data_IF_433730274349
#
_entry.id   IF_433730274349
#
_cell.length_a   1.000
_cell.length_b   1.000
_cell.length_c   1.000
_cell.angle_alpha   90.00
_cell.angle_beta   90.00
_cell.angle_gamma   90.00
#
_symmetry.space_group_name_H-M   'P 1'
#
loop_
_entity.id
_entity.type
_entity.pdbx_description
1 polymer ?
#
# COMPACT_ATOMS: atom_id res chain seq x y z
N UNK A 1 -29.10 -16.40 -15.68
CA UNK A 1 -28.37 -15.21 -14.67
C UNK A 1 -26.88 -15.82 -15.65
N UNK A 2 -26.15 -16.53 -14.84
CA UNK A 2 -25.02 -16.80 -15.12
C UNK A 2 -23.98 -16.28 -16.71
N UNK A 3 -25.54 -16.80 -17.50
CA UNK A 3 -24.93 -16.66 -19.31
C UNK A 3 -25.34 -15.24 -19.34
N UNK A 4 -25.88 -14.35 -18.85
CA UNK A 4 -25.95 -12.84 -18.74
C UNK A 4 -24.83 -12.09 -18.44
N UNK A 5 -24.36 -12.68 -17.16
CA UNK A 5 -22.84 -12.16 -16.62
C UNK A 5 -21.90 -12.42 -17.75
N UNK A 6 -21.66 -13.38 -18.38
CA UNK A 6 -20.66 -13.87 -19.29
C UNK A 6 -20.65 -13.31 -20.63
N UNK A 7 -21.89 -12.95 -21.47
CA UNK A 7 -22.19 -11.98 -22.19
C UNK A 7 -21.29 -10.65 -21.83
N UNK A 8 -21.78 -9.94 -20.65
CA UNK A 8 -21.31 -8.51 -20.13
C UNK A 8 -19.94 -8.72 -20.22
N UNK A 9 -19.20 -9.92 -19.84
CA UNK A 9 -17.74 -9.86 -19.82
C UNK A 9 -17.21 -10.04 -21.65
N UNK A 10 -17.90 -10.71 -22.36
CA UNK A 10 -17.14 -10.92 -23.57
C UNK A 10 -17.76 -9.94 -24.31
N UNK A 11 -18.15 -8.83 -24.52
CA UNK A 11 -18.28 -7.54 -25.43
C UNK A 11 -17.97 -6.55 -25.00
N UNK A 12 -16.67 -6.60 -24.11
CA UNK A 12 -15.58 -5.72 -23.75
C UNK A 12 -14.39 -5.92 -24.12
N UNK A 13 -14.34 -6.10 -25.82
CA UNK A 13 -13.30 -6.13 -26.32
C UNK A 13 -12.84 -4.96 -27.37
N UNK A 14 -13.49 -3.72 -26.48
CA UNK A 14 -13.04 -2.08 -27.07
C UNK A 14 -12.91 -1.57 -26.01
N UNK A 15 -12.17 -1.90 -24.56
CA UNK A 15 -12.11 -0.84 -23.56
C UNK A 15 -10.81 -1.97 -23.01
N UNK A 16 -9.82 -0.83 -22.84
CA UNK A 16 -8.04 -1.58 -21.81
C UNK A 16 -9.20 -2.35 -20.66
N UNK A 17 -8.63 -3.29 -20.41
CA UNK A 17 -8.55 -4.29 -19.23
C UNK A 17 -8.87 -2.94 -18.05
N UNK A 18 -10.07 -3.35 -17.10
CA UNK A 18 -10.41 -2.62 -16.35
C UNK A 18 -8.74 -2.31 -15.28
N UNK A 19 -8.14 -1.37 -15.11
CA UNK A 19 -6.96 -1.53 -14.09
C UNK A 19 -7.59 -1.90 -12.36
N UNK A 20 -6.78 -3.06 -12.42
CA UNK A 20 -6.81 -3.66 -11.32
C UNK A 20 -5.72 -2.76 -10.19
N UNK A 21 -6.81 -1.55 -9.73
CA UNK A 21 -5.76 -0.52 -8.52
C UNK A 21 -5.39 -1.18 -7.36
N UNK A 22 -3.84 -1.18 -6.90
CA UNK A 22 -3.53 -2.02 -6.48
C UNK A 22 -3.48 -1.90 -4.58
N UNK A 23 -3.90 -3.00 -4.17
CA UNK A 23 -4.36 -2.68 -3.15
C UNK A 23 -3.94 -3.95 -2.28
N UNK A 24 -4.01 -4.19 -0.64
CA UNK A 24 -3.42 -5.33 -0.07
C UNK A 24 -4.12 -6.59 -0.74
N UNK A 25 -5.31 -6.52 -1.29
CA UNK A 25 -6.34 -8.05 -1.15
C UNK A 25 -6.21 -8.18 -2.47
N UNK A 26 -5.93 -6.97 -3.62
CA UNK A 26 -6.07 -7.10 -5.04
C UNK A 26 -4.24 -8.67 -5.27
N UNK A 27 -3.32 -8.71 -4.58
CA UNK A 27 -2.26 -9.56 -4.40
C UNK A 27 -2.76 -10.79 -4.07
N UNK A 28 -3.28 -11.32 -3.17
CA UNK A 28 -4.30 -12.40 -2.81
C UNK A 28 -5.51 -12.56 -4.24
N UNK A 29 -5.87 -11.66 -4.57
CA UNK A 29 -6.93 -12.00 -5.71
C UNK A 29 -6.29 -12.53 -7.17
N UNK A 30 -4.46 -12.16 -7.47
CA UNK A 30 -3.43 -12.58 -8.78
C UNK A 30 -2.99 -13.92 -7.91
N UNK A 31 -2.93 -14.16 -7.16
CA UNK A 31 -1.86 -15.44 -6.62
C UNK A 31 -2.87 -16.67 -7.25
N UNK A 32 -2.20 -17.76 -7.11
CA UNK A 32 -2.49 -18.95 -7.60
C UNK A 32 -2.98 -19.76 -5.93
N UNK A 33 -1.94 -19.29 -5.01
CA UNK A 33 -2.61 -20.43 -3.89
C UNK A 33 -3.11 -19.05 -2.77
N UNK A 34 -4.24 -18.77 -2.76
CA UNK A 34 -4.54 -18.05 -1.73
C UNK A 34 -5.59 -18.36 -0.67
N UNK A 35 -5.47 -19.93 -0.50
CA UNK A 35 -5.83 -20.80 0.40
C UNK A 35 -7.93 -20.57 -0.58
N UNK A 36 -8.29 -19.81 0.56
CA UNK A 36 -10.25 -19.94 0.50
C UNK A 36 -10.52 -18.56 0.31
N UNK A 37 -11.69 -18.14 -0.65
CA UNK A 37 -11.96 -16.70 -0.71
C UNK A 37 -12.13 -15.98 0.53
N UNK A 38 -12.50 -16.57 1.20
CA UNK A 38 -13.10 -16.05 2.83
C UNK A 38 -12.21 -15.65 3.67
N UNK A 39 -11.33 -16.03 3.38
CA UNK A 39 -9.74 -16.15 3.10
C UNK A 39 -9.17 -14.51 2.72
N UNK A 40 -9.07 -14.72 1.59
CA UNK A 40 -8.60 -13.55 0.95
C UNK A 40 -9.96 -11.99 1.21
N UNK A 41 -10.81 -12.31 1.29
CA UNK A 41 -12.06 -11.15 1.51
C UNK A 41 -12.28 -11.33 3.16
N UNK A 42 -11.70 -11.65 4.07
CA UNK A 42 -11.99 -11.89 5.10
C UNK A 42 -11.17 -10.43 6.06
N UNK A 43 -11.48 -10.07 7.11
CA UNK A 43 -11.04 -9.39 7.95
C UNK A 43 -9.07 -9.30 7.97
N UNK A 44 -8.18 -8.09 7.94
CA UNK A 44 -7.12 -8.51 8.03
C UNK A 44 -6.64 -8.96 9.42
N UNK A 45 -6.70 -8.89 10.43
CA UNK A 45 -7.09 -9.62 11.71
C UNK A 45 -6.93 -11.16 11.57
N UNK A 46 -7.79 -11.54 10.71
CA UNK A 46 -8.33 -13.15 10.59
C UNK A 46 -7.14 -14.51 10.39
N UNK A 47 -6.90 -14.76 11.43
CA UNK A 47 -6.17 -15.91 11.66
C UNK A 47 -6.78 -17.48 11.49
N UNK A 48 -6.12 -18.01 10.69
CA UNK A 48 -6.40 -19.31 9.88
C UNK A 48 -5.78 -20.72 10.79
N UNK A 49 -6.09 -21.58 11.62
CA UNK A 49 -5.91 -22.87 11.84
C UNK A 49 -4.60 -23.64 11.06
N UNK A 50 -3.33 -24.09 11.59
CA UNK A 50 -2.54 -25.21 10.87
C UNK A 50 -3.04 -25.51 10.06
N UNK A 51 -3.62 -26.55 10.01
CA UNK A 51 -4.67 -27.77 9.02
C UNK A 51 -5.38 -26.84 8.04
N UNK A 52 -5.54 -25.60 7.80
CA UNK A 52 -5.83 -25.20 6.38
C UNK A 52 -4.60 -24.59 5.58
N UNK A 53 -3.51 -24.48 6.41
CA UNK A 53 -2.60 -24.13 5.46
C UNK A 53 -1.85 -25.49 5.03
N UNK A 54 -1.86 -26.26 5.40
CA UNK A 54 -1.58 -28.08 4.89
C UNK A 54 -2.31 -28.44 3.87
N UNK A 55 -3.59 -28.51 3.88
CA UNK A 55 -4.42 -28.52 2.81
C UNK A 55 -4.52 -27.52 1.67
N UNK A 56 -4.13 -26.22 1.73
CA UNK A 56 -4.56 -25.17 0.22
C UNK A 56 -2.90 -25.01 0.09
N UNK A 57 -2.17 -24.97 1.08
CA UNK A 57 -0.88 -24.79 0.10
C UNK A 57 0.20 -25.50 0.13
N UNK A 58 0.22 -26.98 0.59
CA UNK A 58 0.86 -27.82 0.32
C UNK A 58 1.48 -28.01 -0.99
N UNK A 59 0.62 -28.02 -1.87
CA UNK A 59 0.87 -28.47 -3.20
C UNK A 59 0.68 -27.84 -4.22
N UNK A 60 1.97 -26.19 -3.59
CA UNK A 60 2.36 -25.66 -4.90
C UNK A 60 3.07 -26.49 -5.81
N UNK A 61 2.90 -25.30 -7.22
CA UNK A 61 3.60 -26.34 -8.18
C UNK A 61 4.56 -24.98 -8.56
N UNK A 62 5.68 -25.49 -9.37
CA UNK A 62 7.18 -24.99 -10.03
C UNK A 62 6.35 -23.55 -10.38
N UNK A 63 6.87 -22.49 -9.94
CA UNK A 63 6.96 -20.70 -10.08
C UNK A 63 5.64 -19.90 -9.87
N UNK A 64 4.89 -21.01 -9.40
CA UNK A 64 3.46 -20.06 -8.30
C UNK A 64 3.40 -18.38 -7.60
N UNK A 65 2.22 -18.05 -7.33
CA UNK A 65 2.60 -16.96 -7.01
C UNK A 65 1.27 -17.77 -5.29
N UNK A 66 2.44 -17.33 -4.22
CA UNK A 66 1.76 -17.97 -3.30
C UNK A 66 1.32 -16.65 -2.26
N UNK A 67 -0.02 -16.46 -1.98
CA UNK A 67 -0.56 -15.22 -1.23
C UNK A 67 -0.27 -15.70 0.43
N UNK A 68 -0.08 -14.73 1.35
CA UNK A 68 -0.20 -15.43 2.50
C UNK A 68 -0.99 -13.75 3.22
N UNK A 69 -1.55 -13.76 3.75
CA UNK A 69 -2.26 -12.77 4.69
C UNK A 69 -1.02 -12.71 5.60
N UNK A 70 -0.76 -11.10 6.19
CA UNK A 70 0.28 -10.68 6.70
C UNK A 70 -0.34 -10.11 8.29
N UNK A 71 -0.63 -9.79 8.29
CA UNK A 71 -1.94 -9.41 9.71
C UNK A 71 -1.07 -8.52 10.62
N UNK A 72 -1.44 -7.64 11.14
CA UNK A 72 -0.92 -6.63 12.38
C UNK A 72 -0.45 -7.15 13.87
N UNK A 73 -0.39 -8.50 13.39
CA UNK A 73 -0.16 -9.43 15.18
C UNK A 73 1.14 -9.46 15.02
N UNK A 74 1.91 -9.19 14.25
CA UNK A 74 3.36 -9.26 15.15
C UNK A 74 3.87 -7.97 15.83
N UNK A 75 2.89 -6.91 15.83
CA UNK A 75 3.22 -5.34 16.38
C UNK A 75 2.82 -5.54 17.74
N UNK A 76 1.95 -6.93 18.17
CA UNK A 76 1.77 -7.43 19.86
C UNK A 76 2.22 -8.47 20.22
N UNK A 77 3.21 -9.03 19.67
CA UNK A 77 4.11 -10.45 19.76
C UNK A 77 3.03 -11.69 20.01
N UNK A 78 2.13 -11.55 18.80
CA UNK A 78 1.02 -12.04 18.50
C UNK A 78 1.17 -13.16 17.09
N UNK A 79 1.30 -14.57 17.50
CA UNK A 79 1.85 -15.38 16.10
C UNK A 79 0.45 -14.58 15.06
N UNK A 80 0.80 -15.22 13.53
CA UNK A 80 0.00 -14.99 12.44
C UNK A 80 0.11 -15.80 11.28
N UNK A 81 -1.10 -15.60 10.70
CA UNK A 81 -0.80 -16.57 9.23
C UNK A 81 0.15 -16.83 8.65
N UNK A 82 1.30 -16.72 8.81
CA UNK A 82 2.77 -16.77 8.24
C UNK A 82 3.32 -17.67 9.19
N UNK A 83 3.27 -17.89 10.07
CA UNK A 83 3.68 -18.32 11.34
C UNK A 83 3.45 -20.37 10.91
N UNK A 84 1.80 -20.24 10.90
CA UNK A 84 1.22 -21.21 10.37
C UNK A 84 1.53 -21.92 9.20
N UNK A 85 1.63 -20.95 8.01
CA UNK A 85 2.07 -21.14 6.42
C UNK A 85 3.36 -21.90 6.80
N UNK A 86 4.46 -21.40 7.49
CA UNK A 86 5.90 -22.15 8.05
C UNK A 86 5.85 -23.32 8.43
N UNK A 87 4.80 -23.66 9.22
CA UNK A 87 4.99 -25.01 10.37
C UNK A 87 4.34 -26.04 9.11
N UNK A 88 3.24 -25.52 8.72
CA UNK A 88 2.23 -26.42 8.25
C UNK A 88 2.23 -26.77 6.34
N UNK A 89 2.69 -25.93 5.32
CA UNK A 89 2.56 -25.80 4.34
C UNK A 89 4.37 -25.68 3.90
N UNK A 90 4.83 -24.96 4.39
CA UNK A 90 6.78 -24.90 3.71
C UNK A 90 7.18 -25.74 3.85
N UNK A 91 7.40 -26.91 4.77
CA UNK A 91 8.03 -28.30 4.96
C UNK A 91 7.55 -29.05 3.04
N UNK A 92 6.42 -28.80 2.74
CA UNK A 92 6.10 -29.72 1.89
C UNK A 92 6.28 -29.19 0.30
N UNK A 93 6.51 -27.83 0.22
CA UNK A 93 6.68 -27.17 -0.88
C UNK A 93 8.19 -27.79 -1.62
N UNK A 94 8.01 -28.81 -2.51
CA UNK A 94 9.33 -29.07 -3.04
C UNK A 94 9.45 -28.80 -4.70
N UNK A 95 8.77 -27.28 -4.72
CA UNK A 95 9.45 -26.61 -6.18
C UNK A 95 9.16 -25.38 -6.16
N UNK A 96 10.00 -24.60 -7.05
CA UNK A 96 10.26 -23.46 -7.07
C UNK A 96 8.84 -22.62 -7.12
N UNK A 97 8.96 -21.50 -5.59
CA UNK A 97 7.59 -20.53 -5.62
C UNK A 97 7.98 -19.13 -5.39
N UNK A 98 7.13 -18.30 -5.25
CA UNK A 98 7.26 -16.65 -5.06
C UNK A 98 6.32 -16.48 -3.67
N UNK A 99 6.67 -16.23 -3.14
CA UNK A 99 5.69 -15.83 -1.45
C UNK A 99 5.44 -14.20 -1.73
N UNK A 100 3.89 -13.94 -1.98
CA UNK A 100 3.30 -12.73 -1.16
C UNK A 100 2.75 -12.36 0.16
N UNK A 101 3.12 -11.51 1.09
CA UNK A 101 2.67 -11.01 2.10
C UNK A 101 1.81 -10.06 2.28
N UNK A 102 0.80 -9.31 2.04
CA UNK A 102 0.19 -8.19 2.18
C UNK A 102 -1.09 -8.18 3.22
N UNK A 103 -1.79 -7.53 3.50
CA UNK A 103 -2.88 -7.31 4.32
C UNK A 103 -2.49 -7.50 5.58
N UNK A 104 -1.67 -6.08 6.36
CA UNK A 104 -1.72 -5.99 7.82
C UNK A 104 -0.46 -4.56 7.87
N UNK A 105 -0.24 -4.20 9.09
CA UNK A 105 0.33 -2.80 8.99
C UNK A 105 1.81 -3.62 9.93
N UNK A 106 2.18 -4.98 9.77
CA UNK A 106 3.55 -5.44 10.13
C UNK A 106 4.29 -5.28 9.25
N UNK A 107 6.03 -4.78 9.95
CA UNK A 107 7.10 -4.65 9.18
C UNK A 107 7.54 -6.15 8.91
N UNK A 108 8.07 -6.25 8.05
CA UNK A 108 9.09 -7.45 7.02
C UNK A 108 10.20 -6.98 6.43
N UNK A 109 11.50 -7.46 7.26
CA UNK A 109 11.28 -8.75 8.33
C UNK A 109 10.94 -7.94 9.89
N UNK A 110 11.14 -6.57 10.03
CA UNK A 110 11.64 -6.27 11.51
C UNK A 110 10.78 -6.69 12.61
N UNK A 111 9.54 -7.01 12.61
CA UNK A 111 9.02 -7.60 13.22
C UNK A 111 8.26 -8.77 13.52
N UNK A 112 9.03 -9.37 12.85
CA UNK A 112 8.90 -11.23 12.06
C UNK A 112 9.83 -11.82 13.22
N UNK A 113 9.82 -12.92 13.97
CA UNK A 113 10.22 -14.00 14.39
C UNK A 113 11.89 -14.39 13.42
N UNK A 114 12.62 -13.94 14.26
CA UNK A 114 13.89 -14.28 13.41
C UNK A 114 14.22 -15.51 13.11
N UNK A 115 13.92 -16.80 13.66
CA UNK A 115 13.55 -18.01 13.57
C UNK A 115 12.78 -18.14 12.01
N UNK A 116 11.26 -17.50 11.96
CA UNK A 116 10.72 -17.91 10.95
C UNK A 116 11.10 -17.09 9.29
N UNK A 117 11.45 -15.79 9.92
CA UNK A 117 12.41 -15.49 8.71
C UNK A 117 13.22 -16.06 7.80
N UNK A 118 14.28 -16.81 8.60
CA UNK A 118 15.28 -17.59 8.37
C UNK A 118 14.67 -18.74 7.40
N UNK A 119 13.71 -19.28 7.88
CA UNK A 119 12.95 -20.53 7.58
C UNK A 119 12.38 -20.51 6.07
N UNK A 120 12.01 -18.90 5.75
CA UNK A 120 11.69 -18.94 4.80
C UNK A 120 12.71 -18.49 3.94
N UNK A 121 13.77 -17.93 4.13
CA UNK A 121 15.18 -17.28 3.31
C UNK A 121 15.77 -18.58 3.05
N UNK A 122 15.95 -19.42 4.13
CA UNK A 122 16.50 -20.84 3.70
C UNK A 122 15.95 -21.29 2.99
N UNK A 123 15.29 -21.22 2.75
CA UNK A 123 14.02 -22.24 1.71
C UNK A 123 15.15 -22.40 0.71
N UNK A 124 15.28 -23.41 -0.18
CA UNK A 124 15.94 -23.22 -2.02
C UNK A 124 14.65 -22.98 -2.86
N UNK A 125 13.76 -23.31 -2.30
CA UNK A 125 12.79 -23.47 -3.55
C UNK A 125 11.92 -21.60 -3.25
N UNK A 126 12.36 -21.08 -2.09
CA UNK A 126 11.77 -19.40 -2.27
C UNK A 126 12.24 -18.85 -3.28
N UNK A 127 12.15 -18.28 -4.47
CA UNK A 127 12.84 -17.51 -5.31
C UNK A 127 12.31 -16.34 -5.04
N UNK A 128 11.53 -15.59 -4.83
CA UNK A 128 11.49 -14.11 -4.66
C UNK A 128 10.02 -13.96 -3.45
N UNK A 129 10.31 -13.31 -2.39
CA UNK A 129 9.17 -12.87 -1.27
C UNK A 129 9.03 -11.36 -1.50
N UNK A 130 7.65 -11.10 -1.97
CA UNK A 130 6.63 -9.85 -2.49
C UNK A 130 6.43 -9.49 -0.92
N UNK A 131 6.58 -8.18 -0.34
CA UNK A 131 5.78 -7.91 1.20
C UNK A 131 5.43 -6.07 1.12
N UNK A 132 4.58 -6.18 1.64
CA UNK A 132 3.97 -4.74 2.10
C UNK A 132 5.12 -4.62 3.15
N UNK A 133 5.23 -3.10 3.85
CA UNK A 133 6.00 -2.83 4.80
C UNK A 133 7.29 -3.10 4.89
N UNK A 134 8.09 -3.68 3.58
CA UNK A 134 9.22 -3.83 4.14
C UNK A 134 10.23 -3.10 4.77
N UNK A 135 10.91 -3.35 5.77
CA UNK A 135 11.77 -2.57 6.82
C UNK A 135 12.97 -2.80 6.31
N UNK A 136 13.54 -3.86 5.30
CA UNK A 136 14.71 -3.94 5.17
C UNK A 136 15.16 -4.59 3.87
N UNK A 137 15.13 -4.50 2.98
CA UNK A 137 15.09 -4.75 1.63
C UNK A 137 16.57 -5.61 1.07
N UNK A 138 17.51 -5.07 2.26
CA UNK A 138 19.24 -5.66 2.04
C UNK A 138 19.52 -6.74 2.81
N UNK A 139 18.52 -7.22 3.88
CA UNK A 139 18.19 -8.68 4.34
C UNK A 139 18.69 -10.09 3.10
N UNK A 140 18.18 -9.61 2.16
CA UNK A 140 18.48 -10.99 1.30
C UNK A 140 17.64 -10.17 -0.19
N UNK A 141 18.19 -11.04 -1.06
CA UNK A 141 18.52 -10.72 -2.52
C UNK A 141 17.31 -11.45 -3.01
N UNK A 142 16.54 -12.36 -2.13
CA UNK A 142 14.85 -12.96 -2.03
C UNK A 142 13.74 -11.84 -1.91
N UNK A 143 13.82 -10.73 -1.32
CA UNK A 143 13.08 -9.43 -0.78
C UNK A 143 12.93 -8.87 -2.13
N UNK A 144 11.23 -8.31 -2.55
CA UNK A 144 11.01 -7.37 -3.17
C UNK A 144 9.89 -6.63 -1.90
N UNK A 145 9.93 -5.66 -2.10
CA UNK A 145 9.11 -4.27 -1.69
C UNK A 145 7.94 -4.30 -2.54
N UNK A 146 6.85 -4.45 -2.29
CA UNK A 146 5.68 -3.52 -2.88
C UNK A 146 4.63 -2.73 -2.29
N UNK A 147 4.22 -1.83 -2.95
CA UNK A 147 3.39 -1.16 -2.06
C UNK A 147 1.40 -1.39 -1.48
N UNK A 148 1.81 -1.05 -0.47
CA UNK A 148 0.69 -1.51 0.33
C UNK A 148 -1.00 -0.66 -0.83
N UNK A 149 -0.61 0.15 -1.71
CA UNK A 149 -1.58 0.61 -2.27
C UNK A 149 -2.66 1.20 -1.56
N UNK A 150 -3.81 1.18 -2.40
CA UNK A 150 -5.27 1.89 -1.79
C UNK A 150 -6.21 1.01 -0.54
N UNK A 151 -6.92 1.30 0.38
CA UNK A 151 -7.96 1.13 1.29
C UNK A 151 -9.41 0.59 0.43
N UNK A 152 -9.48 -0.14 -0.17
CA UNK A 152 -10.59 -0.49 -0.54
C UNK A 152 -11.09 -1.61 -0.26
N UNK A 153 -10.98 -2.45 0.83
CA UNK A 153 -11.32 -3.21 1.22
C UNK A 153 -12.06 -2.72 3.10
N UNK A 154 -12.30 -1.95 3.44
CA UNK A 154 -12.20 -0.95 4.63
C UNK A 154 -14.07 -0.45 4.08
N UNK A 155 -15.22 -0.15 5.10
CA UNK A 155 -15.87 0.45 4.54
C UNK A 155 -15.60 1.33 4.72
N UNK A 156 -15.95 2.27 4.16
CA UNK A 156 -15.42 4.23 3.87
C UNK A 156 -16.97 4.97 3.57
N UNK A 157 -17.63 5.87 4.34
CA UNK A 157 -18.72 5.94 4.44
C UNK A 157 -19.83 5.28 3.41
N UNK A 158 -20.27 3.85 4.23
CA UNK A 158 -21.15 2.93 3.73
C UNK A 158 -20.85 2.33 2.45
N UNK A 159 -19.16 2.67 1.55
CA UNK A 159 -18.80 2.18 0.10
C UNK A 159 -17.68 1.06 0.52
N UNK A 160 -17.55 0.16 -0.15
CA UNK A 160 -16.37 -0.69 -0.08
C UNK A 160 -16.19 -1.08 -2.12
N UNK A 161 -14.96 -1.80 -1.75
CA UNK A 161 -14.38 -2.63 -3.10
C UNK A 161 -14.70 -1.17 -4.42
N UNK A 162 -14.93 -1.94 -5.32
CA UNK A 162 -15.34 -1.49 -6.71
C UNK A 162 -16.32 0.00 -6.59
N UNK A 163 -16.91 0.34 -5.28
CA UNK A 163 -17.74 1.59 -5.56
C UNK A 163 -16.65 2.75 -4.99
N UNK A 164 -15.45 2.26 -4.23
CA UNK A 164 -14.92 2.50 -3.76
C UNK A 164 -13.99 3.77 -4.96
N UNK A 165 -13.12 2.84 -5.42
CA UNK A 165 -12.32 2.98 -6.96
C UNK A 165 -13.26 3.87 -7.80
N UNK A 166 -14.86 3.72 -8.28
CA UNK A 166 -15.71 4.36 -8.66
C UNK A 166 -15.32 5.92 -8.51
N UNK A 167 -15.61 5.58 -7.12
CA UNK A 167 -15.66 7.33 -6.53
C UNK A 167 -14.20 7.87 -6.30
N UNK A 168 -13.42 7.53 -6.02
CA UNK A 168 -11.77 7.78 -6.32
C UNK A 168 -11.73 8.22 -7.79
N UNK A 169 -11.80 8.03 -8.96
CA UNK A 169 -11.97 7.79 -10.44
C UNK A 169 -12.84 9.17 -10.85
N UNK A 170 -13.51 8.95 -10.26
CA UNK A 170 -14.96 9.97 -10.16
C UNK A 170 -13.85 11.77 -9.92
N UNK A 171 -13.64 11.49 -8.30
CA UNK A 171 -13.11 12.52 -7.85
C UNK A 171 -11.71 13.34 -8.77
N UNK A 172 -10.85 11.92 -9.08
CA UNK A 172 -9.81 12.27 -9.57
C UNK A 172 -10.20 13.15 -11.39
N UNK A 173 -10.88 12.59 -11.66
CA UNK A 173 -11.11 12.95 -13.26
C UNK A 173 -12.34 14.40 -13.12
N UNK A 174 -12.66 14.44 -11.98
CA UNK A 174 -13.43 15.81 -11.67
C UNK A 174 -12.29 16.86 -11.44
N UNK A 175 -11.38 16.91 -10.75
CA UNK A 175 -10.50 17.50 -10.38
C UNK A 175 -9.78 17.81 -11.56
N UNK A 176 -9.02 17.70 -12.78
CA UNK A 176 -8.93 18.01 -13.83
C UNK A 176 -9.62 19.48 -14.58
N UNK A 177 -10.74 19.44 -14.22
CA UNK A 177 -11.44 20.67 -14.29
C UNK A 177 -11.46 21.53 -13.57
N UNK A 178 -10.79 21.60 -12.24
CA UNK A 178 -11.41 22.56 -11.55
C UNK A 178 -10.01 23.72 -11.43
N UNK A 179 -10.48 24.57 -10.55
CA UNK A 179 -9.04 25.68 -9.87
C UNK A 179 -7.83 25.10 -10.07
N UNK A 180 -6.63 26.18 -10.18
CA UNK A 180 -6.19 25.86 -9.86
C UNK A 180 -5.72 25.44 -8.62
N UNK A 181 -4.93 24.82 -8.11
CA UNK A 181 -4.41 23.76 -6.88
C UNK A 181 -3.78 24.82 -5.99
N UNK A 182 -3.97 24.78 -4.84
CA UNK A 182 -3.25 25.83 -3.76
C UNK A 182 -1.98 24.97 -3.40
N UNK A 183 -0.76 25.69 -3.25
CA UNK A 183 0.62 25.84 -3.12
C UNK A 183 1.41 25.40 -1.98
N UNK A 184 0.16 24.70 -0.98
CA UNK A 184 0.39 24.62 0.37
C UNK A 184 0.79 23.23 0.62
N UNK A 185 0.75 22.41 1.68
CA UNK A 185 0.87 21.28 2.02
C UNK A 185 -0.21 20.80 2.63
N UNK A 186 -1.04 20.14 1.63
CA UNK A 186 -2.13 19.70 2.94
C UNK A 186 -1.81 18.47 3.72
N UNK A 187 -2.12 18.48 4.92
CA UNK A 187 -1.93 17.38 6.32
C UNK A 187 -2.71 17.21 7.14
N UNK A 188 -3.02 15.56 6.88
CA UNK A 188 -4.19 14.94 7.53
C UNK A 188 -3.86 14.31 8.90
N UNK A 189 -2.63 14.05 8.57
CA UNK A 189 -1.75 12.80 9.60
C UNK A 189 -2.11 13.25 10.99
N UNK A 190 -1.49 14.61 11.29
CA UNK A 190 -1.41 14.58 12.23
C UNK A 190 -2.85 15.28 13.56
N UNK A 191 -4.16 14.51 12.93
CA UNK A 191 -4.82 14.88 13.41
C UNK A 191 -5.20 13.44 14.81
N UNK A 192 -4.70 12.74 14.65
CA UNK A 192 -4.46 11.62 15.60
C UNK A 192 -3.23 11.79 16.94
N UNK A 193 -4.04 12.76 17.78
CA UNK A 193 -2.87 13.23 18.73
C UNK A 193 -2.77 11.86 19.84
N UNK A 194 -2.83 11.00 19.72
CA UNK A 194 -1.90 9.24 20.53
C UNK A 194 -1.11 8.83 20.35
N UNK A 195 0.08 9.45 19.22
CA UNK A 195 0.95 9.69 19.50
C UNK A 195 1.80 10.94 19.57
N UNK A 196 2.85 10.63 20.52
CA UNK A 196 3.42 12.05 21.13
C UNK A 196 4.87 13.10 19.85
N UNK A 197 5.16 11.98 18.87
CA UNK A 197 5.88 12.23 17.68
C UNK A 197 4.95 12.96 16.51
N UNK A 198 3.72 12.81 16.49
CA UNK A 198 2.61 13.24 15.84
C UNK A 198 2.36 15.10 16.89
N UNK A 199 2.09 15.06 17.92
CA UNK A 199 1.72 15.80 18.31
C UNK A 199 2.97 17.24 18.40
N UNK A 200 3.84 16.46 18.54
CA UNK A 200 5.40 17.62 18.48
C UNK A 200 5.67 17.89 17.42
N UNK A 201 5.01 17.31 16.08
CA UNK A 201 4.95 17.54 14.63
C UNK A 201 4.00 18.66 14.08
N UNK A 202 3.05 17.94 14.88
CA UNK A 202 1.77 19.15 14.65
C UNK A 202 1.81 20.65 15.33
N UNK A 203 2.61 20.71 16.83
CA UNK A 203 2.85 22.08 17.39
C UNK A 203 4.07 22.62 16.41
N UNK A 204 4.73 21.76 15.72
CA UNK A 204 6.23 22.81 15.11
C UNK A 204 5.57 23.33 13.52
N UNK A 205 4.44 22.97 13.20
CA UNK A 205 4.45 22.97 11.67
C UNK A 205 2.62 23.81 11.59
N UNK A 206 2.29 23.92 12.65
CA UNK A 206 0.68 24.12 12.98
C UNK A 206 0.51 25.93 12.69
N UNK A 207 1.73 26.62 12.90
CA UNK A 207 1.56 28.13 12.68
C UNK A 207 2.79 28.52 11.33
N UNK A 208 2.90 27.17 10.60
CA UNK A 208 3.46 27.62 9.43
C UNK A 208 2.51 27.81 7.94
N UNK A 209 2.29 28.95 7.21
CA UNK A 209 1.37 29.33 6.39
C UNK A 209 1.45 28.21 5.46
N UNK A 210 2.80 27.72 4.89
CA UNK A 210 2.99 26.80 3.92
C UNK A 210 1.80 25.16 4.49
N UNK A 211 2.01 24.92 5.60
CA UNK A 211 0.47 23.87 5.86
C UNK A 211 -0.53 24.07 6.10
N UNK A 212 -1.26 23.27 5.37
CA UNK A 212 -3.06 23.61 5.58
C UNK A 212 -3.27 22.03 6.22
N UNK A 213 -3.32 22.57 8.02
CA UNK A 213 -3.87 21.28 8.94
C UNK A 213 -5.66 21.61 8.88
N UNK A 214 -6.52 20.07 8.69
CA UNK A 214 -7.72 20.43 8.82
C UNK A 214 -7.82 20.41 10.67
N UNK A 215 -8.94 21.14 10.72
CA UNK A 215 -9.65 21.61 12.11
C UNK A 215 -10.04 20.27 12.78
N UNK A 216 -11.03 19.05 11.90
CA UNK A 216 -11.85 18.18 12.39
C UNK A 216 -10.89 17.06 11.50
N UNK A 217 -11.37 15.64 12.08
CA UNK A 217 -10.93 14.58 11.15
C UNK A 217 -12.13 14.42 10.30
N UNK A 218 -11.36 14.61 8.71
CA UNK A 218 -11.91 14.22 7.61
C UNK A 218 -12.26 13.08 7.54
N UNK A 219 -13.51 12.59 6.76
CA UNK A 219 -13.58 11.12 6.36
C UNK A 219 -13.14 10.82 5.09
N UNK A 220 -12.78 9.37 4.58
CA UNK A 220 -12.31 9.49 3.25
C UNK A 220 -12.57 10.33 1.95
N UNK A 221 -13.76 10.19 1.81
CA UNK A 221 -14.49 11.04 0.57
C UNK A 221 -14.29 12.39 0.82
N UNK A 222 -14.25 13.25 1.86
CA UNK A 222 -13.70 14.25 2.06
C UNK A 222 -12.43 14.44 2.21
N UNK A 223 -11.40 13.54 2.35
CA UNK A 223 -10.09 13.56 2.10
C UNK A 223 -9.60 13.82 0.67
N UNK A 224 -9.86 12.74 0.17
CA UNK A 224 -9.76 12.59 -1.36
C UNK A 224 -10.66 14.35 -2.27
N UNK A 225 -11.15 14.85 -1.67
CA UNK A 225 -11.50 15.79 -2.32
C UNK A 225 -10.49 17.14 -1.30
N UNK A 226 -10.17 16.88 -0.65
CA UNK A 226 -9.10 18.10 -0.32
C UNK A 226 -8.02 17.38 -0.44
N UNK A 227 -7.39 16.27 -0.98
CA UNK A 227 -6.23 16.29 -1.80
C UNK A 227 -6.04 16.98 -3.48
N UNK A 228 -7.35 16.96 -4.15
CA UNK A 228 -7.25 17.63 -5.44
C UNK A 228 -6.91 19.10 -5.30
N UNK A 229 -7.16 19.95 -3.74
CA UNK A 229 -7.01 21.24 -3.81
C UNK A 229 -5.95 21.52 -3.82
N UNK A 230 -4.99 20.89 -3.31
CA UNK A 230 -3.30 21.21 -3.00
C UNK A 230 -2.55 20.75 -3.89
N UNK A 231 -1.02 20.89 -4.16
CA UNK A 231 -0.26 20.45 -4.94
C UNK A 231 0.05 19.43 -4.34
N UNK A 232 0.32 19.85 -2.69
CA UNK A 232 1.32 19.00 -1.81
C UNK A 232 0.80 18.39 -0.91
N UNK A 233 0.87 16.83 -0.65
CA UNK A 233 0.31 16.47 0.60
C UNK A 233 1.42 15.14 1.56
N UNK A 234 1.44 15.67 2.70
CA UNK A 234 2.36 15.67 3.36
C UNK A 234 2.00 13.80 4.14
N UNK A 235 2.61 12.84 3.63
CA UNK A 235 2.49 11.71 4.14
C UNK A 235 3.26 10.93 5.14
N UNK A 236 3.13 11.40 6.22
CA UNK A 236 3.44 10.11 6.95
C UNK A 236 3.19 8.94 7.38
N UNK A 237 4.52 8.24 8.17
CA UNK A 237 4.19 6.95 8.69
C UNK A 237 2.81 6.89 9.46
N UNK A 238 2.64 5.73 9.26
CA UNK A 238 1.02 5.13 9.94
C UNK A 238 1.39 4.30 11.07
N UNK A 239 0.57 3.32 11.14
CA UNK A 239 0.59 1.66 12.17
C UNK A 239 1.80 1.60 11.47
N UNK A 240 2.38 1.11 10.16
CA UNK A 240 3.33 0.72 9.51
C UNK A 240 4.31 1.68 8.80
N UNK A 241 5.28 1.52 8.23
CA UNK A 241 5.78 2.13 7.70
C UNK A 241 5.31 2.99 5.74
N UNK A 242 4.23 1.76 5.12
CA UNK A 242 3.93 2.30 4.02
C UNK A 242 2.42 2.92 4.60
N UNK A 243 1.79 4.06 4.20
CA UNK A 243 0.97 4.75 4.39
C UNK A 243 -0.26 4.59 2.92
N UNK A 244 -1.82 4.47 3.04
CA UNK A 244 -2.67 4.23 1.87
C UNK A 244 -2.40 5.67 1.07
N UNK A 245 -2.51 6.38 2.43
CA UNK A 245 -2.49 8.64 1.77
C UNK A 245 -1.22 8.71 0.97
N UNK A 246 -0.37 8.10 1.07
CA UNK A 246 1.27 8.17 -0.08
C UNK A 246 0.58 7.75 -1.46
N UNK A 247 -0.66 6.73 -1.68
CA UNK A 247 -0.89 5.81 -2.85
C UNK A 247 -2.12 6.70 -3.37
N UNK A 248 -2.85 7.50 -2.13
CA UNK A 248 -4.39 7.86 -2.97
C UNK A 248 -3.83 9.57 -3.29
N UNK A 249 -3.18 10.23 -2.40
CA UNK A 249 -3.08 11.58 -2.88
C UNK A 249 -2.19 11.53 -4.04
N UNK A 250 -1.00 10.49 -4.36
CA UNK A 250 -0.32 10.24 -5.63
C UNK A 250 -1.16 10.13 -6.59
N UNK A 251 -2.41 9.54 -6.89
CA UNK A 251 -3.01 8.76 -7.78
C UNK A 251 -4.26 9.68 -8.21
N UNK A 252 -4.36 10.96 -7.47
CA UNK A 252 -5.42 12.24 -7.55
C UNK A 252 -4.05 13.27 -8.50
N UNK A 253 -2.85 12.97 -8.46
CA UNK A 253 -1.58 14.40 -9.12
C UNK A 253 -1.36 15.21 -8.01
N UNK A 254 -1.31 14.89 -6.80
CA UNK A 254 -0.28 15.51 -5.99
C UNK A 254 0.89 15.33 -6.28
N UNK A 255 1.90 15.79 -5.79
CA UNK A 255 3.29 15.60 -5.28
C UNK A 255 3.03 15.16 -3.60
N UNK A 256 3.58 14.22 -3.54
CA UNK A 256 3.50 13.59 -1.87
C UNK A 256 4.78 13.58 -1.14
N UNK A 257 4.62 14.69 -0.28
CA UNK A 257 5.98 15.03 0.37
C UNK A 257 6.64 13.62 1.79
N UNK A 258 7.25 12.38 1.80
CA UNK A 258 7.25 11.93 3.15
C UNK A 258 8.49 11.92 3.31
N UNK A 259 8.55 11.66 4.63
CA UNK A 259 10.19 11.30 5.41
C UNK A 259 10.87 9.99 4.81
N UNK A 260 12.42 9.99 4.43
CA UNK A 260 13.28 8.99 3.95
C UNK A 260 12.86 7.90 4.55
N UNK A 261 12.47 6.59 4.58
CA UNK A 261 12.67 5.32 5.05
C UNK A 261 12.79 4.23 3.80
N UNK A 262 13.37 3.05 4.26
CA UNK A 262 13.40 1.78 3.72
C UNK A 262 12.72 1.52 2.58
N UNK A 263 11.66 2.71 2.39
CA UNK A 263 11.08 2.54 0.97
C UNK A 263 10.74 3.57 0.13
N UNK A 264 12.13 4.24 -0.03
CA UNK A 264 12.10 4.94 -0.98
C UNK A 264 12.33 4.90 -2.20
N UNK A 265 13.06 3.25 -2.62
CA UNK A 265 13.32 2.74 -3.47
C UNK A 265 11.72 2.46 -4.23
N UNK A 266 10.87 2.27 -4.29
CA UNK A 266 9.51 2.03 -4.36
C UNK A 266 8.98 3.74 -4.87
N UNK A 267 9.46 4.80 -4.51
CA UNK A 267 9.32 5.98 -4.66
C UNK A 267 9.75 6.77 -6.24
N UNK A 268 10.77 5.96 -6.42
CA UNK A 268 11.42 6.16 -7.64
C UNK A 268 11.09 6.27 -9.29
N UNK A 269 11.03 7.65 -9.70
CA UNK A 269 10.10 7.75 -10.63
C UNK A 269 8.83 8.22 -10.45
N UNK A 270 8.21 8.29 -9.35
CA UNK A 270 6.86 8.99 -9.02
C UNK A 270 7.33 10.42 -8.38
N UNK A 271 5.94 11.38 -8.68
CA UNK A 271 5.52 12.46 -7.77
C UNK A 271 5.94 12.55 -6.54
N UNK A 272 6.95 12.05 -5.90
CA UNK A 272 7.04 12.02 -4.13
C UNK A 272 8.68 12.85 -4.37
N UNK A 273 8.20 13.73 -2.94
CA UNK A 273 9.25 14.42 -2.52
C UNK A 273 9.84 13.96 -1.41
N UNK A 274 11.35 13.20 -1.25
CA UNK A 274 11.36 12.79 0.09
C UNK A 274 12.31 13.59 0.69
N UNK A 275 12.06 13.77 1.70
CA UNK A 275 12.86 14.45 2.90
C UNK A 275 13.34 13.78 3.73
N UNK A 276 15.16 13.97 3.78
CA UNK A 276 15.92 13.01 4.54
C UNK A 276 16.28 13.16 6.14
N UNK A 277 15.40 14.23 6.76
CA UNK A 277 15.27 14.77 7.90
C UNK A 277 13.87 15.39 8.22
N UNK A 278 13.26 15.26 8.88
CA UNK A 278 11.69 16.03 9.81
C UNK A 278 11.95 17.43 9.93
N UNK A 279 13.01 17.53 10.18
CA UNK A 279 13.81 19.12 10.64
C UNK A 279 13.78 19.49 9.34
N UNK A 280 13.48 18.99 8.25
CA UNK A 280 13.59 19.45 7.53
C UNK A 280 12.06 20.18 6.77
N UNK A 281 10.90 20.00 7.43
CA UNK A 281 9.76 20.08 7.20
C UNK A 281 9.41 21.66 7.93
N UNK A 282 10.15 21.78 8.28
CA UNK A 282 10.25 23.45 9.40
C UNK A 282 11.52 24.44 8.55
N UNK A 283 12.19 23.81 6.89
CA UNK A 283 13.13 24.69 6.20
C UNK A 283 12.18 25.82 5.79
N UNK A 284 13.43 26.99 5.88
CA UNK A 284 12.41 28.63 5.49
C UNK A 284 12.34 28.12 3.73
N UNK A 285 13.60 27.17 3.24
CA UNK A 285 13.39 26.90 1.95
C UNK A 285 12.43 25.71 1.08
N UNK A 286 11.70 25.20 1.99
CA UNK A 286 11.01 24.36 2.01
C UNK A 286 10.05 24.33 0.27
N UNK A 287 9.24 25.09 0.98
CA UNK A 287 8.35 26.02 -0.52
C UNK A 287 9.22 25.95 -1.85
N UNK A 288 9.82 26.34 -2.00
CA UNK A 288 10.88 26.74 -2.91
C UNK A 288 11.41 25.25 -3.80
N UNK A 289 11.71 24.23 -3.15
CA UNK A 289 12.46 22.94 -3.69
C UNK A 289 10.99 22.50 -3.88
N UNK A 290 9.88 22.31 -3.18
CA UNK A 290 8.47 21.73 -3.52
C UNK A 290 8.21 22.24 -5.22
N UNK A 291 8.51 23.58 -5.45
CA UNK A 291 7.95 24.03 -6.47
C UNK A 291 8.82 23.62 -7.37
N UNK A 292 10.36 23.94 -7.22
CA UNK A 292 11.20 23.52 -8.20
C UNK A 292 10.57 22.54 -8.53
N UNK A 293 10.84 20.79 -7.92
CA UNK A 293 10.50 19.23 -7.50
C UNK A 293 9.33 19.41 -8.72
N UNK A 294 8.09 19.92 -8.30
CA UNK A 294 6.72 19.83 -9.25
C UNK A 294 7.45 20.02 -10.25
N UNK A 295 7.52 21.04 -10.53
CA UNK A 295 8.04 22.15 -12.21
C UNK A 295 9.06 20.65 -13.28
N UNK A 296 9.89 19.81 -12.46
CA UNK A 296 11.25 19.02 -13.23
C UNK A 296 10.16 18.12 -13.61
N UNK A 297 9.02 17.92 -13.07
CA UNK A 297 8.56 16.13 -12.70
C UNK A 297 7.61 16.44 -14.29
N UNK A 298 8.58 15.54 -15.18
CA UNK A 298 7.85 15.31 -16.43
C UNK A 298 7.51 13.88 -16.58
N UNK A 299 6.45 12.91 -16.10
CA UNK A 299 6.04 11.79 -16.47
C UNK A 299 4.73 11.22 -16.14
N UNK A 300 4.02 11.51 -17.03
CA UNK A 300 2.33 10.70 -16.52
C UNK A 300 2.13 9.41 -17.17
N UNK A 301 3.02 8.87 -17.97
CA UNK A 301 2.60 7.72 -18.76
C UNK A 301 2.77 6.73 -17.44
N UNK A 302 4.23 6.74 -16.71
CA UNK A 302 4.58 5.77 -15.76
C UNK A 302 3.33 5.26 -14.74
N UNK A 303 2.65 6.50 -14.27
CA UNK A 303 2.02 6.69 -13.46
C UNK A 303 0.80 5.80 -13.46
N UNK A 304 -0.21 5.28 -14.74
CA UNK A 304 -1.42 4.68 -14.40
C UNK A 304 -0.46 2.99 -14.43
N UNK A 305 0.82 2.41 -15.05
CA UNK A 305 0.77 1.34 -14.83
C UNK A 305 1.70 0.74 -13.68
N UNK A 306 1.85 1.55 -12.59
CA UNK A 306 2.50 2.01 -11.64
C UNK A 306 1.11 1.04 -10.62
N UNK A 307 -0.35 1.92 -10.80
CA UNK A 307 -0.94 1.21 -10.19
C UNK A 307 -1.83 0.22 -10.32
N UNK A 308 -1.03 -0.76 -11.24
CA UNK A 308 -1.33 -2.00 -11.62
C UNK A 308 -0.76 -3.09 -10.52
N UNK A 309 -1.56 -4.18 -9.47
CA UNK A 309 -0.77 -5.01 -8.65
C UNK A 309 -0.38 -5.87 -9.89
N UNK A 310 -0.43 -5.98 -11.45
CA UNK A 310 0.21 -6.89 -12.19
C UNK A 310 1.61 -6.02 -12.29
N UNK A 311 1.86 -5.31 -12.67
CA UNK A 311 3.10 -4.63 -12.65
C UNK A 311 3.98 -4.73 -11.25
N UNK A 312 3.58 -5.21 -10.07
CA UNK A 312 4.55 -5.55 -9.01
C UNK A 312 4.89 -6.80 -8.86
N UNK A 313 4.47 -7.73 -9.59
CA UNK A 313 4.56 -9.18 -9.53
C UNK A 313 5.53 -9.78 -10.36
N UNK A 314 6.42 -9.14 -11.11
CA UNK A 314 7.56 -9.53 -12.35
C UNK A 314 8.49 -10.27 -11.81
#
# INVERSE_FOLDING_TARGET
MIKKLLRLFQQRSAFSQPIVLINTKSFGLAAQHKGTWANVLGKTEFVLPGFYYWLFFRRVKANELVWVKLTSRYKVGKKSNLDYFVRYALPYINQPFRLITTDGDSSVPGELPQALVSSLLNNPYLVTWYTQNCSDVLVSKKFRAIPIGFDFHTNRCGKIGLELVSLLNQIKNGASDAKPRQEQVFCDALLNKTSTTRAELFESIAANPLYKVPTERLNQLQLWQQYTQYDYVLSLEGNGIDCHRTWEALYVGCTVVVLSSELDHLYKGLNVFILTDRKALQSEDLASRLHHFRKDFANHEYQNQFFSTDYHLE
#
